data_IF_680151572668
#
_entry.id   IF_680151572668
#
_cell.length_a   1.000
_cell.length_b   1.000
_cell.length_c   1.000
_cell.angle_alpha   90.00
_cell.angle_beta   90.00
_cell.angle_gamma   90.00
#
_symmetry.space_group_name_H-M   'P 1'
#
loop_
_entity.id
_entity.type
_entity.pdbx_description
1 polymer ?
#
# COMPACT_ATOMS: atom_id res chain seq x y z
N UNK A 1 -1.44 -28.30 55.18
CA UNK A 1 -2.27 -29.81 54.73
C UNK A 1 -3.06 -29.16 53.78
N UNK A 2 -3.84 -30.10 53.46
CA UNK A 2 -4.67 -29.67 52.50
C UNK A 2 -6.55 -29.48 52.82
N UNK A 3 -7.29 -28.76 52.29
CA UNK A 3 -8.04 -28.19 51.60
C UNK A 3 -9.53 -29.15 51.67
N UNK A 4 -10.76 -28.33 51.65
CA UNK A 4 -11.58 -28.38 51.02
C UNK A 4 -12.91 -27.94 52.09
N UNK A 5 -14.13 -27.13 51.58
CA UNK A 5 -15.21 -27.36 51.79
C UNK A 5 -16.09 -26.74 51.09
N UNK A 6 -17.17 -27.11 49.84
CA UNK A 6 -17.86 -26.22 49.06
C UNK A 6 -19.47 -25.86 50.11
N UNK A 7 -20.04 -24.53 49.34
CA UNK A 7 -20.96 -25.00 48.87
C UNK A 7 -21.68 -23.57 48.63
N UNK A 8 -22.70 -23.59 47.72
CA UNK A 8 -23.67 -22.56 47.30
C UNK A 8 -24.73 -22.32 48.53
N UNK A 9 -25.31 -21.29 48.76
CA UNK A 9 -27.17 -20.98 48.18
C UNK A 9 -27.37 -19.54 48.75
N UNK A 10 -28.34 -19.10 47.89
CA UNK A 10 -29.14 -18.04 47.36
C UNK A 10 -29.57 -17.25 48.42
N UNK A 11 -30.42 -15.69 47.67
CA UNK A 11 -31.07 -14.74 48.67
C UNK A 11 -30.98 -14.17 49.35
N UNK A 12 -30.98 -12.73 49.42
CA UNK A 12 -32.31 -11.89 48.99
C UNK A 12 -31.52 -10.70 48.99
N UNK A 13 -32.80 -9.95 48.54
CA UNK A 13 -32.56 -8.02 48.35
C UNK A 13 -32.28 -6.94 49.35
N UNK A 14 -31.71 -5.89 48.41
CA UNK A 14 -32.07 -4.51 48.93
C UNK A 14 -32.22 -3.16 47.77
N UNK A 15 -32.82 -2.65 47.82
CA UNK A 15 -33.26 -1.14 46.98
C UNK A 15 -32.57 0.27 47.42
N UNK A 16 -32.44 0.73 45.92
CA UNK A 16 -32.11 2.01 46.33
C UNK A 16 -31.82 2.91 45.00
N UNK A 17 -32.81 3.66 44.88
CA UNK A 17 -32.64 5.26 44.34
C UNK A 17 -32.77 5.14 42.44
N UNK A 18 -33.33 5.54 41.90
CA UNK A 18 -33.29 6.74 40.84
C UNK A 18 -33.77 8.29 40.96
N UNK A 19 -32.95 8.84 40.08
CA UNK A 19 -33.50 10.14 39.25
C UNK A 19 -32.26 11.09 38.62
N UNK A 20 -32.70 11.92 37.41
CA UNK A 20 -32.18 12.97 36.34
C UNK A 20 -30.87 12.24 35.56
N UNK A 21 -31.16 13.16 34.89
CA UNK A 21 -30.88 13.75 33.59
C UNK A 21 -32.24 13.41 32.39
N UNK A 22 -33.14 14.27 32.02
CA UNK A 22 -33.69 14.60 30.74
C UNK A 22 -33.07 15.04 29.65
N UNK A 23 -33.97 14.73 28.13
CA UNK A 23 -33.89 15.08 26.83
C UNK A 23 -34.60 16.77 27.08
N UNK A 24 -34.28 17.42 25.90
CA UNK A 24 -35.43 18.38 25.31
C UNK A 24 -35.67 18.07 24.14
N UNK A 25 -37.11 18.35 23.95
CA UNK A 25 -38.28 18.07 22.88
C UNK A 25 -38.78 19.09 21.69
N UNK A 26 -38.64 18.94 20.07
CA UNK A 26 -38.39 20.12 19.53
C UNK A 26 -39.16 21.13 19.23
N UNK A 27 -39.64 22.29 19.20
CA UNK A 27 -40.40 22.88 18.36
C UNK A 27 -40.33 23.96 18.56
N UNK A 28 -40.17 25.14 18.08
CA UNK A 28 -40.16 27.01 17.14
C UNK A 28 -39.86 26.95 15.61
N UNK A 29 -40.23 27.10 15.21
CA UNK A 29 -40.33 27.28 13.70
C UNK A 29 -40.10 29.08 13.16
N UNK A 30 -39.24 29.81 11.95
CA UNK A 30 -39.57 30.76 11.58
C UNK A 30 -38.66 32.10 12.02
N UNK A 31 -38.43 32.83 11.16
CA UNK A 31 -37.74 33.22 9.87
C UNK A 31 -36.90 33.58 9.31
N UNK A 32 -36.32 33.63 7.74
CA UNK A 32 -35.11 33.73 7.20
C UNK A 32 -34.81 35.60 6.82
N UNK A 33 -34.24 35.83 6.38
CA UNK A 33 -32.33 35.82 6.05
C UNK A 33 -32.01 36.70 5.73
N UNK A 34 -30.50 36.84 5.79
CA UNK A 34 -29.90 38.09 5.53
C UNK A 34 -28.24 37.97 4.50
N UNK A 35 -28.69 38.23 4.01
CA UNK A 35 -27.37 38.84 2.75
C UNK A 35 -25.97 39.60 2.92
N UNK A 36 -25.20 39.25 1.98
CA UNK A 36 -24.22 39.67 2.47
C UNK A 36 -23.76 42.14 2.53
N UNK A 37 -23.16 42.11 3.14
CA UNK A 37 -22.74 44.01 2.62
C UNK A 37 -21.36 43.72 2.76
N UNK A 38 -20.10 44.65 2.22
CA UNK A 38 -18.73 45.22 2.14
C UNK A 38 -18.81 46.29 2.85
N UNK A 39 -17.81 46.76 3.41
CA UNK A 39 -16.98 47.46 3.57
C UNK A 39 -15.70 47.58 4.11
N UNK A 40 -14.86 48.77 4.03
CA UNK A 40 -13.06 48.63 3.41
C UNK A 40 -12.53 48.62 5.28
N UNK A 41 -10.55 48.86 5.04
CA UNK A 41 -9.83 49.00 6.34
C UNK A 41 -9.60 50.70 6.08
N UNK A 42 -9.10 50.76 6.81
CA UNK A 42 -8.34 52.32 7.37
C UNK A 42 -7.02 52.31 7.12
N UNK A 43 -5.89 52.92 6.86
CA UNK A 43 -4.80 53.24 6.70
C UNK A 43 -3.89 53.77 7.73
N UNK A 44 -2.90 53.40 8.10
CA UNK A 44 -1.49 53.58 8.99
C UNK A 44 -1.95 54.72 10.42
N UNK A 45 -1.19 54.20 11.36
CA UNK A 45 0.03 54.80 12.26
C UNK A 45 0.77 53.75 13.10
N UNK A 46 2.12 54.54 12.74
CA UNK A 46 3.12 54.66 13.89
C UNK A 46 2.97 52.84 14.83
N UNK A 47 4.84 52.50 14.48
CA UNK A 47 5.60 51.65 15.22
C UNK A 47 7.15 52.75 15.34
N UNK A 48 7.66 52.47 16.35
CA UNK A 48 8.86 53.37 16.86
C UNK A 48 10.41 52.95 16.05
N UNK A 49 11.52 53.71 16.12
CA UNK A 49 12.43 53.05 15.02
C UNK A 49 13.39 52.18 15.75
N UNK A 50 14.00 51.06 14.96
CA UNK A 50 14.89 50.44 15.42
C UNK A 50 16.24 50.51 14.91
N UNK A 51 17.25 49.76 15.82
CA UNK A 51 19.06 50.35 15.15
C UNK A 51 18.96 49.87 14.19
N UNK A 52 19.56 51.03 13.20
CA UNK A 52 20.83 50.58 12.26
C UNK A 52 22.08 49.97 12.50
N UNK A 53 21.79 48.55 12.40
CA UNK A 53 23.21 48.50 11.90
C UNK A 53 24.13 48.34 10.55
N UNK A 54 25.29 48.48 10.17
CA UNK A 54 26.18 49.12 9.16
C UNK A 54 26.13 47.91 8.04
N UNK A 55 25.87 48.33 6.93
CA UNK A 55 26.60 47.82 5.15
C UNK A 55 27.97 47.52 5.27
N UNK A 56 27.89 45.83 5.09
CA UNK A 56 29.41 45.62 4.83
C UNK A 56 29.56 46.19 3.39
N UNK A 57 31.23 46.15 3.58
CA UNK A 57 31.57 47.11 2.22
C UNK A 57 31.68 46.17 0.92
N UNK A 58 31.24 47.09 0.07
CA UNK A 58 31.44 46.42 -1.41
C UNK A 58 32.81 46.31 -1.86
N UNK A 59 32.34 44.72 -2.50
CA UNK A 59 34.02 44.06 -2.69
C UNK A 59 34.28 44.27 -4.62
N UNK A 60 35.19 44.54 -4.52
CA UNK A 60 35.67 45.12 -6.17
C UNK A 60 35.95 43.54 -6.57
N UNK A 61 34.63 43.02 -7.69
CA UNK A 61 34.84 42.18 -9.04
C UNK A 61 36.32 41.95 -9.66
N UNK A 62 37.17 41.16 -8.52
CA UNK A 62 38.40 40.56 -9.52
C UNK A 62 37.91 39.47 -10.00
N UNK A 63 38.36 39.00 -11.30
CA UNK A 63 38.36 38.08 -11.71
C UNK A 63 38.80 36.94 -11.76
N UNK A 64 38.28 36.11 -10.73
CA UNK A 64 38.92 34.67 -10.09
C UNK A 64 38.54 33.93 -11.39
N UNK A 65 39.43 33.05 -11.94
CA UNK A 65 39.68 32.25 -12.78
C UNK A 65 39.18 30.92 -12.30
N UNK A 66 38.41 30.35 -13.09
CA UNK A 66 38.13 29.09 -11.82
C UNK A 66 38.99 28.20 -11.88
N UNK A 67 39.61 27.63 -10.73
CA UNK A 67 39.80 26.61 -9.70
C UNK A 67 39.56 25.20 -10.71
N UNK A 68 40.65 23.96 -11.56
CA UNK A 68 40.00 23.28 -12.01
C UNK A 68 39.48 22.23 -10.73
N UNK A 69 37.90 21.87 -11.30
CA UNK A 69 37.70 20.71 -10.28
C UNK A 69 38.35 19.26 -10.65
N UNK A 70 39.04 18.91 -9.47
CA UNK A 70 39.19 17.62 -9.36
C UNK A 70 38.66 16.55 -10.64
N UNK A 71 39.52 16.35 -11.77
CA UNK A 71 39.20 14.94 -12.79
C UNK A 71 39.35 14.05 -12.06
N UNK A 72 38.44 13.19 -11.12
CA UNK A 72 38.36 11.75 -11.17
C UNK A 72 38.67 11.16 -12.25
N UNK A 73 39.44 11.19 -13.45
CA UNK A 73 40.00 10.09 -14.15
C UNK A 73 40.78 9.30 -13.65
N UNK A 74 39.95 8.00 -13.41
CA UNK A 74 40.23 6.55 -13.42
C UNK A 74 39.13 5.80 -12.42
N UNK A 75 39.16 4.58 -13.19
CA UNK A 75 37.83 3.91 -12.11
C UNK A 75 37.95 3.74 -10.54
N UNK A 76 36.95 3.85 -9.78
CA UNK A 76 37.26 4.15 -8.60
C UNK A 76 37.73 2.45 -7.74
N UNK A 77 38.95 2.31 -7.15
CA UNK A 77 38.82 1.09 -7.06
C UNK A 77 37.98 0.34 -6.08
N UNK A 78 36.85 1.20 -4.97
CA UNK A 78 36.33 0.86 -4.29
C UNK A 78 35.42 -0.01 -5.34
N UNK A 79 34.31 0.66 -6.48
CA UNK A 79 34.12 0.29 -7.42
C UNK A 79 34.26 -0.83 -8.30
N UNK A 80 35.53 -1.15 -8.93
CA UNK A 80 36.46 -1.77 -9.40
C UNK A 80 36.41 -3.29 -8.10
N UNK A 81 36.67 -3.31 -6.82
CA UNK A 81 36.40 -4.02 -5.70
C UNK A 81 34.97 -5.14 -6.11
N UNK A 82 33.85 -4.07 -6.33
CA UNK A 82 32.77 -4.51 -5.72
C UNK A 82 32.08 -4.85 -7.21
N UNK A 83 32.66 -4.92 -8.51
CA UNK A 83 32.40 -5.26 -9.89
C UNK A 83 33.34 -6.52 -9.75
N UNK A 84 34.17 -7.02 -8.97
CA UNK A 84 35.11 -7.90 -9.02
C UNK A 84 34.60 -8.95 -8.48
N UNK A 85 33.51 -8.90 -7.39
CA UNK A 85 33.22 -9.62 -6.48
C UNK A 85 32.13 -10.18 -6.84
N UNK A 86 31.28 -8.88 -7.83
CA UNK A 86 30.00 -9.61 -8.36
C UNK A 86 30.60 -10.14 -9.58
N UNK A 87 31.45 -10.21 -10.52
CA UNK A 87 32.22 -10.54 -11.48
C UNK A 87 32.68 -12.37 -11.18
N UNK A 88 32.87 -12.83 -9.72
CA UNK A 88 33.55 -13.52 -9.14
C UNK A 88 32.17 -14.91 -8.95
N UNK A 89 30.72 -14.29 -8.99
CA UNK A 89 29.60 -15.16 -8.94
C UNK A 89 29.21 -15.48 -10.49
N UNK A 90 29.56 -14.41 -11.34
CA UNK A 90 28.96 -14.45 -12.91
C UNK A 90 29.77 -15.93 -13.53
N UNK A 91 30.77 -16.26 -13.08
CA UNK A 91 31.72 -17.82 -13.76
C UNK A 91 30.93 -18.75 -13.05
N UNK A 92 30.64 -19.00 -12.38
CA UNK A 92 29.53 -20.25 -12.12
C UNK A 92 28.47 -20.92 -12.08
N UNK A 93 27.54 -19.66 -13.22
CA UNK A 93 26.23 -20.14 -13.40
C UNK A 93 26.05 -19.81 -14.83
N UNK A 94 25.93 -20.84 -15.94
CA UNK A 94 25.12 -20.93 -16.85
C UNK A 94 24.25 -22.24 -17.46
N UNK A 95 22.91 -21.72 -17.32
CA UNK A 95 22.00 -22.48 -17.79
C UNK A 95 20.55 -22.06 -16.70
N UNK A 96 20.26 -22.04 -18.31
CA UNK A 96 18.25 -21.82 -17.98
C UNK A 96 17.50 -22.15 -16.69
N UNK A 97 16.44 -21.27 -16.53
CA UNK A 97 15.24 -20.35 -15.27
C UNK A 97 15.96 -19.52 -14.56
N UNK A 98 15.11 -18.25 -14.82
CA UNK A 98 15.51 -17.05 -14.21
C UNK A 98 15.18 -17.53 -12.84
N UNK A 99 15.79 -18.51 -11.96
CA UNK A 99 15.35 -18.74 -10.34
C UNK A 99 15.28 -17.61 -9.82
N UNK A 100 14.22 -17.39 -8.44
CA UNK A 100 14.39 -16.89 -6.97
C UNK A 100 15.71 -16.43 -6.58
N UNK A 101 16.60 -16.70 -7.36
CA UNK A 101 17.72 -16.03 -6.98
C UNK A 101 18.63 -14.96 -7.84
N UNK A 102 18.08 -14.59 -9.17
CA UNK A 102 18.26 -13.98 -10.02
C UNK A 102 18.13 -12.09 -9.53
N UNK A 103 17.19 -12.47 -9.22
CA UNK A 103 15.89 -10.94 -8.65
C UNK A 103 16.94 -10.45 -7.76
N UNK A 104 17.55 -10.95 -6.96
CA UNK A 104 18.71 -10.51 -6.25
C UNK A 104 19.69 -9.72 -6.56
N UNK A 105 20.19 -10.89 -7.78
CA UNK A 105 21.74 -10.26 -8.68
C UNK A 105 21.23 -8.55 -9.63
N UNK A 106 19.70 -8.59 -9.96
CA UNK A 106 19.21 -7.19 -10.96
C UNK A 106 19.13 -6.51 -10.13
N UNK A 107 18.63 -6.60 -9.02
CA UNK A 107 18.61 -5.35 -8.14
C UNK A 107 19.78 -4.82 -7.14
N UNK A 108 20.96 -5.25 -7.31
CA UNK A 108 22.26 -5.11 -6.95
C UNK A 108 22.74 -4.41 -8.01
N UNK A 109 22.99 -5.07 -9.07
CA UNK A 109 23.63 -4.95 -10.20
C UNK A 109 23.03 -3.07 -10.98
N UNK A 110 22.12 -3.15 -10.76
CA UNK A 110 21.42 -1.78 -11.33
C UNK A 110 21.38 -0.65 -10.31
N UNK A 111 21.47 -1.07 -9.31
CA UNK A 111 21.67 0.27 -8.47
C UNK A 111 23.14 0.62 -8.01
N UNK A 112 23.91 -0.19 -8.84
CA UNK A 112 25.37 0.49 -8.40
C UNK A 112 25.25 1.68 -9.92
N UNK A 113 24.51 0.97 -10.63
CA UNK A 113 24.59 2.18 -12.46
C UNK A 113 23.89 3.40 -12.17
N UNK A 114 22.95 3.35 -11.13
CA UNK A 114 22.02 4.88 -10.67
C UNK A 114 22.84 5.41 -9.68
N UNK A 115 23.41 4.81 -9.16
CA UNK A 115 23.94 5.81 -7.86
C UNK A 115 25.25 6.31 -8.40
N UNK A 116 25.83 6.00 -9.58
CA UNK A 116 27.06 6.85 -10.57
C UNK A 116 25.92 7.64 -11.49
N UNK A 117 24.61 7.54 -11.57
CA UNK A 117 24.39 8.37 -12.37
C UNK A 117 23.40 9.69 -11.85
N UNK A 118 22.93 9.50 -10.35
CA UNK A 118 22.01 10.37 -9.48
C UNK A 118 23.00 10.71 -7.69
N UNK A 119 24.10 11.42 -7.92
CA UNK A 119 24.94 11.46 -6.69
C UNK A 119 24.08 11.96 -5.56
N UNK A 120 23.48 12.98 -5.46
CA UNK A 120 22.17 13.17 -4.51
C UNK A 120 21.77 11.92 -4.04
N UNK A 121 21.60 11.31 -4.34
CA UNK A 121 20.21 9.60 -4.84
C UNK A 121 21.78 8.53 -3.64
N UNK A 122 23.29 8.64 -4.00
CA UNK A 122 24.09 7.44 -3.72
C UNK A 122 24.25 7.22 -2.21
N UNK A 123 23.92 7.31 -0.97
CA UNK A 123 24.31 7.15 0.00
C UNK A 123 22.53 6.58 0.88
N UNK A 124 21.79 6.77 0.09
CA UNK A 124 20.25 6.62 -0.08
C UNK A 124 20.61 5.09 -0.64
N UNK A 125 20.72 5.15 -1.72
CA UNK A 125 20.86 3.56 -2.41
C UNK A 125 21.86 3.05 -1.96
N UNK A 126 23.22 3.49 -1.40
CA UNK A 126 24.21 2.35 -1.00
C UNK A 126 23.53 1.61 0.73
N UNK A 127 22.95 2.87 0.95
CA UNK A 127 22.28 1.84 2.90
C UNK A 127 21.27 1.30 2.14
N UNK A 128 20.16 2.10 1.43
CA UNK A 128 19.04 0.60 1.11
C UNK A 128 19.06 -0.36 0.25
N UNK A 129 20.17 -0.58 -0.04
CA UNK A 129 20.38 -2.03 -1.04
C UNK A 129 21.53 -2.42 -1.06
N UNK A 130 22.78 -1.73 -1.57
CA UNK A 130 24.09 -2.46 -1.46
C UNK A 130 25.12 -2.58 -0.40
N UNK A 131 24.04 -2.23 1.11
CA UNK A 131 25.21 -2.54 2.19
C UNK A 131 24.25 -3.88 3.09
N UNK A 132 23.25 -4.62 1.82
CA UNK A 132 22.64 -5.61 2.30
C UNK A 132 23.12 -6.87 1.63
N UNK A 133 23.42 -8.25 1.98
CA UNK A 133 23.95 -9.08 1.96
C UNK A 133 22.55 -10.28 0.81
N UNK A 134 21.34 -9.94 0.78
CA UNK A 134 20.26 -10.36 0.67
C UNK A 134 19.23 -9.24 0.40
N UNK A 135 17.88 -9.66 -0.36
CA UNK A 135 16.78 -9.29 -1.13
C UNK A 135 15.67 -8.82 0.44
N UNK A 136 15.90 -9.80 1.20
CA UNK A 136 14.92 -9.29 1.99
C UNK A 136 15.78 -8.62 3.29
N UNK A 137 16.78 -8.56 3.66
CA UNK A 137 17.60 -7.86 4.50
C UNK A 137 17.19 -5.77 3.63
N UNK A 138 17.68 -6.15 2.32
CA UNK A 138 17.39 -4.84 1.70
C UNK A 138 15.69 -4.24 2.20
N UNK A 139 14.86 -4.82 1.65
CA UNK A 139 13.52 -4.98 2.14
C UNK A 139 13.13 -4.33 3.43
N UNK A 140 13.15 -4.94 4.40
CA UNK A 140 13.53 -4.92 5.71
C UNK A 140 13.86 -3.48 5.84
N UNK A 141 15.25 -3.28 5.54
CA UNK A 141 15.39 -1.86 5.71
C UNK A 141 14.74 -1.04 5.36
N UNK A 142 14.64 -0.82 4.07
CA UNK A 142 13.30 0.46 3.37
C UNK A 142 12.11 0.44 4.26
N UNK A 143 11.65 -0.98 4.56
CA UNK A 143 10.21 -0.47 5.16
C UNK A 143 10.64 -0.30 6.79
N UNK A 144 11.21 -1.14 7.35
CA UNK A 144 12.07 0.15 8.68
C UNK A 144 11.27 1.35 8.60
N UNK A 145 13.04 2.06 7.72
CA UNK A 145 12.63 3.56 7.45
C UNK A 145 11.76 4.69 7.05
N UNK A 146 10.76 3.43 6.34
CA UNK A 146 9.82 3.75 5.93
C UNK A 146 8.20 4.41 6.85
N UNK A 147 8.09 3.12 7.94
CA UNK A 147 7.32 3.32 8.66
C UNK A 147 7.78 3.39 10.21
N UNK A 148 8.75 3.83 10.26
CA UNK A 148 9.43 4.53 11.98
C UNK A 148 8.36 5.49 12.36
N UNK A 149 8.52 5.74 13.14
CA UNK A 149 7.68 7.02 14.26
C UNK A 149 8.29 6.85 15.30
N UNK A 150 8.24 7.81 16.53
CA UNK A 150 8.81 7.75 17.72
C UNK A 150 7.98 6.74 18.80
N UNK A 151 7.25 6.08 18.38
CA UNK A 151 6.34 4.89 18.99
C UNK A 151 7.32 3.63 18.58
N UNK A 152 7.22 3.42 16.91
CA UNK A 152 7.91 2.51 17.21
C UNK A 152 9.59 2.98 15.80
N UNK A 153 10.63 2.86 16.64
CA UNK A 153 11.96 3.30 15.96
C UNK A 153 12.17 2.51 14.78
N UNK A 154 13.34 3.03 13.94
CA UNK A 154 13.34 2.09 12.77
C UNK A 154 14.19 0.87 13.36
N UNK A 155 15.22 0.80 14.53
CA UNK A 155 15.84 0.03 14.88
C UNK A 155 15.10 -0.74 15.31
N UNK A 156 13.74 -0.99 16.39
CA UNK A 156 12.91 -1.85 16.53
C UNK A 156 12.03 -2.65 15.46
N UNK A 157 11.60 -1.96 14.35
CA UNK A 157 10.80 -2.20 13.14
C UNK A 157 11.98 -3.54 12.17
N UNK A 158 13.20 -3.07 12.59
CA UNK A 158 14.65 -3.93 12.06
C UNK A 158 14.44 -5.10 12.15
N UNK A 159 14.45 -5.21 13.40
CA UNK A 159 14.24 -6.49 14.31
C UNK A 159 13.36 -6.99 14.48
N UNK A 160 12.35 -6.65 14.14
CA UNK A 160 10.84 -7.44 14.49
C UNK A 160 11.18 -8.11 12.94
N UNK A 161 10.77 -7.52 11.82
CA UNK A 161 10.73 -6.96 10.62
C UNK A 161 12.39 -8.70 9.92
N UNK A 162 13.19 -8.27 10.54
CA UNK A 162 14.16 -9.29 9.96
C UNK A 162 14.09 -10.81 10.83
N UNK A 163 13.53 -10.83 12.29
CA UNK A 163 12.94 -11.97 12.56
C UNK A 163 11.96 -12.57 12.19
N UNK A 164 10.92 -11.78 11.31
CA UNK A 164 9.78 -12.43 10.88
C UNK A 164 10.28 -13.15 9.45
N UNK A 165 10.84 -12.10 8.67
CA UNK A 165 10.90 -12.34 7.21
C UNK A 165 12.47 -13.34 6.77
N UNK A 166 13.19 -13.51 7.94
CA UNK A 166 14.70 -14.00 7.49
C UNK A 166 14.15 -15.33 7.95
N UNK A 167 13.46 -16.14 8.89
CA UNK A 167 13.12 -17.20 9.37
C UNK A 167 11.51 -17.28 9.09
N UNK A 168 10.89 -17.17 7.64
CA UNK A 168 9.81 -17.45 7.60
C UNK A 168 9.76 -17.82 5.70
N UNK A 169 10.49 -18.88 4.92
CA UNK A 169 10.65 -19.26 3.55
C UNK A 169 9.43 -19.16 2.95
N UNK A 170 7.71 -19.12 3.48
CA UNK A 170 6.77 -18.76 2.55
C UNK A 170 6.56 -17.59 2.51
N UNK A 171 7.09 -16.47 3.27
CA UNK A 171 7.30 -14.69 2.94
C UNK A 171 8.87 -14.51 1.91
N UNK A 172 9.52 -14.83 2.21
CA UNK A 172 10.64 -14.98 1.47
C UNK A 172 10.42 -15.44 -0.08
N UNK A 173 9.74 -16.28 -0.52
CA UNK A 173 8.97 -16.71 -2.10
C UNK A 173 7.66 -15.58 -1.84
N UNK A 174 7.29 -15.23 -1.41
CA UNK A 174 5.68 -14.48 -1.79
C UNK A 174 6.88 -13.23 -2.23
N UNK A 175 7.99 -12.47 -1.36
CA UNK A 175 8.14 -11.19 -1.77
C UNK A 175 8.52 -11.31 -3.04
N UNK A 176 9.32 -12.37 -3.35
CA UNK A 176 9.96 -12.12 -4.94
C UNK A 176 8.86 -12.58 -6.10
N UNK A 177 7.81 -13.21 -5.91
CA UNK A 177 6.35 -13.48 -6.69
C UNK A 177 5.79 -11.94 -6.97
N UNK A 178 5.83 -11.25 -5.54
CA UNK A 178 5.30 -9.86 -5.58
C UNK A 178 6.23 -8.73 -6.29
N UNK A 179 7.21 -8.76 -6.17
CA UNK A 179 8.52 -7.94 -6.87
C UNK A 179 8.46 -8.45 -8.22
N UNK A 180 8.09 -9.64 -8.88
CA UNK A 180 8.29 -9.91 -9.98
C UNK A 180 6.62 -9.04 -10.71
N UNK A 181 5.49 -9.52 -10.01
CA UNK A 181 4.24 -8.60 -10.42
C UNK A 181 4.55 -7.44 -11.34
N UNK A 182 4.92 -6.83 -9.90
CA UNK A 182 5.28 -5.31 -10.16
C UNK A 182 5.88 -5.26 -11.42
N UNK A 183 7.02 -6.10 -11.75
CA UNK A 183 8.06 -6.25 -12.90
C UNK A 183 7.41 -6.15 -14.43
N UNK A 184 6.43 -6.87 -14.17
CA UNK A 184 6.01 -7.61 -15.63
C UNK A 184 4.83 -6.79 -15.53
N UNK A 185 3.71 -6.56 -14.43
CA UNK A 185 2.49 -6.25 -15.32
C UNK A 185 2.40 -4.69 -15.38
N UNK A 186 3.14 -3.92 -14.41
CA UNK A 186 3.07 -2.27 -14.41
C UNK A 186 4.23 -2.03 -15.18
N UNK A 187 3.61 -1.21 -16.72
CA UNK A 187 4.45 -1.08 -17.86
C UNK A 187 6.06 0.61 -16.82
N UNK A 188 5.06 0.90 -16.13
CA UNK A 188 5.87 1.94 -15.42
C UNK A 188 6.99 1.49 -14.27
N UNK A 189 6.91 -0.04 -14.07
CA UNK A 189 7.55 -0.47 -13.03
C UNK A 189 9.17 -1.13 -13.58
N UNK A 190 10.09 0.10 -13.90
CA UNK A 190 11.45 -0.35 -14.96
C UNK A 190 11.84 -1.23 -14.44
N UNK A 191 11.86 -1.33 -12.74
CA UNK A 191 13.18 -2.52 -12.63
C UNK A 191 12.60 -2.73 -11.44
N UNK A 192 13.04 -3.87 -10.81
CA UNK A 192 12.80 -4.61 -9.66
C UNK A 192 13.03 -3.67 -8.60
N UNK A 193 14.40 -2.64 -8.90
CA UNK A 193 15.18 -1.79 -7.92
C UNK A 193 13.61 -0.74 -7.57
N UNK A 194 13.10 -0.53 -8.43
CA UNK A 194 11.46 0.24 -8.28
C UNK A 194 10.45 0.10 -8.01
N UNK A 195 10.57 -1.09 -7.90
CA UNK A 195 9.24 -1.86 -7.20
C UNK A 195 9.56 -1.66 -5.66
N UNK A 196 10.88 -2.03 -5.25
CA UNK A 196 11.77 -2.67 -3.93
C UNK A 196 11.79 -0.82 -2.95
N UNK A 197 12.31 -0.17 -3.91
CA UNK A 197 12.64 1.54 -3.34
C UNK A 197 10.96 2.42 -3.14
N UNK A 198 10.34 2.26 -4.06
CA UNK A 198 8.83 3.13 -4.32
C UNK A 198 7.75 2.81 -4.27
N UNK A 199 7.67 1.65 -4.48
CA UNK A 199 5.78 1.04 -4.83
C UNK A 199 5.66 0.78 -3.50
N UNK A 200 4.56 1.71 -3.06
CA UNK A 200 3.92 2.12 -1.88
C UNK A 200 3.28 0.87 -1.83
N UNK A 201 2.31 0.47 -2.48
CA UNK A 201 1.32 -1.20 -2.67
C UNK A 201 2.21 -2.22 -2.27
N UNK A 202 3.73 -2.50 -3.04
CA UNK A 202 4.31 -3.46 -3.00
C UNK A 202 4.70 -3.48 -0.97
N UNK A 203 5.11 -2.48 -0.81
CA UNK A 203 5.51 -1.51 0.93
C UNK A 203 4.58 -2.34 1.76
N UNK A 204 3.53 -2.07 1.53
CA UNK A 204 2.25 -2.13 2.45
C UNK A 204 1.56 -3.80 2.25
N UNK A 205 1.60 -3.99 0.93
CA UNK A 205 1.16 -5.93 0.91
C UNK A 205 2.80 -6.79 1.97
N UNK A 206 4.29 -6.47 1.79
CA UNK A 206 4.74 -7.18 2.35
C UNK A 206 4.92 -6.97 4.03
N UNK A 207 4.48 -5.13 4.84
CA UNK A 207 4.00 -5.15 5.84
C UNK A 207 2.79 -6.10 6.52
N UNK A 208 2.01 -6.10 5.65
CA UNK A 208 1.00 -7.12 5.43
C UNK A 208 1.21 -8.36 5.49
N UNK A 209 2.11 -9.21 5.14
CA UNK A 209 2.83 -10.36 5.40
C UNK A 209 3.39 -10.37 6.89
N UNK A 210 4.37 -9.56 7.44
CA UNK A 210 4.77 -9.45 8.64
C UNK A 210 3.46 -9.61 9.97
N UNK A 211 2.85 -8.67 9.43
CA UNK A 211 1.63 -8.75 10.53
C UNK A 211 0.42 -9.48 10.50
N UNK A 212 0.24 -10.14 9.88
CA UNK A 212 0.05 -11.48 9.30
C UNK A 212 0.45 -12.69 10.19
N UNK A 213 1.90 -12.73 9.72
CA UNK A 213 2.44 -14.09 10.97
C UNK A 213 2.51 -13.26 11.86
N UNK A 214 2.63 -12.23 12.54
CA UNK A 214 2.63 -11.12 13.90
C UNK A 214 1.01 -11.80 14.80
N UNK A 215 0.01 -11.54 14.11
CA UNK A 215 -1.24 -11.98 14.60
C UNK A 215 -1.46 -13.67 14.69
N UNK A 216 -0.61 -14.26 13.82
CA UNK A 216 -0.92 -15.87 14.07
C UNK A 216 0.12 -16.64 15.77
N UNK A 217 0.94 -15.73 15.28
CA UNK A 217 1.66 -16.15 16.44
C UNK A 217 1.23 -15.51 17.85
N UNK A 218 0.05 -14.93 17.87
CA UNK A 218 -0.68 -14.38 19.18
C UNK A 218 -0.45 -12.72 19.49
N UNK A 219 0.72 -12.07 18.42
CA UNK A 219 1.25 -10.40 18.63
C UNK A 219 0.24 -10.17 18.45
N UNK A 220 -0.74 -9.76 18.37
CA UNK A 220 -2.43 -9.49 17.93
C UNK A 220 -2.50 -7.69 18.17
N UNK A 221 -1.91 -7.02 18.97
CA UNK A 221 -1.44 -5.88 19.49
C UNK A 221 -0.22 -5.05 18.45
N UNK A 222 0.36 -5.94 18.11
CA UNK A 222 1.67 -5.28 17.15
C UNK A 222 1.25 -5.62 16.08
N UNK A 223 0.18 -6.51 15.80
CA UNK A 223 -0.09 -6.57 14.30
C UNK A 223 -1.04 -5.46 13.54
N UNK A 224 -2.07 -5.30 14.81
CA UNK A 224 -2.85 -4.06 14.92
C UNK A 224 -2.20 -2.56 14.44
N UNK A 225 -1.29 -3.07 15.38
CA UNK A 225 -0.40 -1.11 15.56
C UNK A 225 0.26 -1.10 13.88
N UNK A 226 1.08 -2.22 13.75
CA UNK A 226 1.84 -2.17 11.81
C UNK A 226 0.34 -2.06 10.91
N UNK A 227 -1.02 -2.52 10.76
CA UNK A 227 -2.07 -2.57 10.27
C UNK A 227 -1.96 -0.76 10.58
N UNK A 228 -2.58 -0.03 11.29
CA UNK A 228 -2.77 1.10 11.51
C UNK A 228 -1.70 2.26 10.97
N UNK A 229 -0.35 1.62 10.81
CA UNK A 229 1.16 2.33 10.97
C UNK A 229 1.06 2.52 8.92
N UNK A 230 0.38 1.54 8.69
CA UNK A 230 0.58 1.29 7.05
C UNK A 230 -0.33 1.69 6.32
N UNK A 231 -1.47 2.01 6.56
CA UNK A 231 -3.00 2.73 6.54
C UNK A 231 -2.71 4.49 6.76
N UNK A 232 -1.71 4.57 7.56
CA UNK A 232 -1.16 5.94 8.01
C UNK A 232 -0.16 6.38 6.47
N UNK A 233 1.09 5.82 6.25
CA UNK A 233 2.34 5.91 5.85
C UNK A 233 1.41 5.57 4.18
N UNK A 234 1.16 4.59 4.12
CA UNK A 234 1.15 4.21 2.62
C UNK A 234 -0.47 4.26 1.96
N UNK A 235 -1.63 4.82 3.03
CA UNK A 235 -2.95 4.69 2.48
C UNK A 235 -3.82 3.13 2.17
N UNK A 236 -3.25 2.16 2.53
CA UNK A 236 -3.74 0.79 2.34
C UNK A 236 -3.75 0.43 3.92
N UNK A 237 -5.06 -0.06 4.00
CA UNK A 237 -5.71 -0.81 5.44
C UNK A 237 -6.23 -2.29 5.01
N UNK A 238 -4.95 -3.20 5.45
CA UNK A 238 -5.29 -4.62 5.44
C UNK A 238 -5.18 -5.01 6.99
N UNK A 239 -6.52 -5.58 7.28
CA UNK A 239 -6.48 -6.49 8.10
C UNK A 239 -5.65 -7.71 8.44
N UNK A 240 -4.98 -8.07 9.77
CA UNK A 240 -3.94 -8.61 9.74
C UNK A 240 -4.44 -10.35 9.99
N UNK A 241 -5.52 -10.11 9.73
CA UNK A 241 -6.34 -11.71 9.72
C UNK A 241 -6.71 -11.93 8.47
N UNK A 242 -6.70 -11.17 7.26
CA UNK A 242 -6.93 -11.96 5.84
C UNK A 242 -6.21 -12.61 5.45
N UNK A 243 -6.45 -13.26 4.38
CA UNK A 243 -5.50 -14.12 3.61
C UNK A 243 -5.30 -13.94 1.85
N UNK A 244 -3.89 -13.40 1.79
CA UNK A 244 -3.58 -12.98 0.76
C UNK A 244 -2.63 -13.99 0.10
N UNK A 245 -2.67 -14.52 -0.95
CA UNK A 245 -2.17 -15.16 -2.00
C UNK A 245 -0.94 -14.66 -2.43
N UNK A 246 -0.02 -14.83 -3.02
CA UNK A 246 1.40 -14.70 -3.55
C UNK A 246 1.43 -14.30 -5.26
N UNK A 247 1.91 -13.28 -5.34
CA UNK A 247 2.24 -12.70 -7.11
C UNK A 247 1.31 -11.81 -7.11
N UNK A 248 0.93 -11.11 -6.26
CA UNK A 248 0.05 -10.05 -6.47
C UNK A 248 0.73 -8.73 -6.62
N UNK A 249 -0.40 -8.07 -7.33
CA UNK A 249 -0.11 -6.70 -8.06
C UNK A 249 -0.98 -5.39 -7.14
N UNK A 250 -0.74 -4.64 -6.11
CA UNK A 250 -1.00 -4.03 -5.67
C UNK A 250 -0.49 -2.31 -6.35
N UNK A 251 -1.71 -2.23 -7.40
CA UNK A 251 -1.28 -1.01 -8.53
C UNK A 251 -1.73 -0.02 -7.47
N UNK A 252 -0.82 1.32 -7.50
CA UNK A 252 -0.57 2.63 -6.84
C UNK A 252 -1.04 2.53 -5.22
N UNK A 253 -2.25 1.51 -4.96
CA UNK A 253 -2.11 0.60 -3.24
C UNK A 253 -3.23 1.75 -3.08
N UNK A 254 -2.78 3.30 -2.94
CA UNK A 254 -3.98 4.30 -2.08
C UNK A 254 -5.23 4.33 -2.44
N UNK A 255 -5.71 4.07 -0.73
CA UNK A 255 -7.47 3.65 -0.61
C UNK A 255 -7.55 2.13 -0.76
N UNK A 256 -6.38 1.16 -0.98
CA UNK A 256 -7.32 -0.20 -0.60
C UNK A 256 -7.42 -0.59 0.41
N UNK A 257 -8.44 -1.22 0.89
CA UNK A 257 -9.26 -1.82 1.87
C UNK A 257 -9.57 -3.07 1.72
N UNK A 258 -8.82 -3.73 2.65
CA UNK A 258 -9.07 -5.23 2.70
C UNK A 258 -9.46 -6.07 4.30
N UNK A 259 -10.58 -6.34 4.35
CA UNK A 259 -11.35 -6.61 5.97
C UNK A 259 -11.08 -7.83 6.18
N UNK A 260 -11.04 -7.87 7.48
CA UNK A 260 -10.66 -9.44 8.36
C UNK A 260 -10.73 -10.48 7.83
N UNK A 261 -11.84 -11.09 6.69
CA UNK A 261 -12.08 -12.48 6.45
C UNK A 261 -11.82 -12.24 5.32
N UNK A 262 -11.35 -11.61 4.23
CA UNK A 262 -10.91 -11.57 2.97
C UNK A 262 -10.45 -12.39 2.49
N UNK A 263 -10.46 -12.98 0.98
CA UNK A 263 -9.66 -14.19 0.64
C UNK A 263 -8.92 -13.30 -0.43
N UNK A 264 -7.54 -13.47 -0.39
CA UNK A 264 -7.16 -13.09 -2.26
C UNK A 264 -6.60 -14.24 -2.69
N UNK A 265 -6.77 -14.91 -3.78
CA UNK A 265 -5.91 -16.02 -4.62
C UNK A 265 -4.86 -15.75 -4.78
N UNK A 266 -3.79 -16.22 -5.63
CA UNK A 266 -2.64 -16.01 -5.92
C UNK A 266 -2.84 -15.19 -7.52
N UNK A 267 -2.13 -14.33 -7.91
CA UNK A 267 -1.59 -13.62 -9.03
C UNK A 267 -3.10 -12.26 -9.52
N UNK A 268 -3.73 -12.27 -8.73
CA UNK A 268 -4.39 -10.99 -9.16
C UNK A 268 -3.94 -9.76 -8.65
N UNK A 269 -4.98 -9.02 -9.17
CA UNK A 269 -4.04 -7.60 -9.68
C UNK A 269 -5.29 -6.60 -9.15
N UNK A 270 -4.98 -5.59 -7.96
CA UNK A 270 -5.63 -4.78 -7.63
C UNK A 270 -5.07 -3.49 -7.73
N UNK A 271 -5.94 -2.28 -8.21
CA UNK A 271 -5.75 -0.93 -8.75
C UNK A 271 -6.32 -0.49 -6.75
N UNK A 272 -6.04 0.78 -7.03
CA UNK A 272 -6.16 1.92 -5.73
C UNK A 272 -7.39 1.91 -5.49
N UNK A 273 -8.32 2.32 -4.69
CA UNK A 273 -9.07 2.37 -4.08
C UNK A 273 -10.43 1.62 -4.03
N UNK A 274 -9.44 -0.04 -4.21
CA UNK A 274 -10.43 -1.05 -3.83
C UNK A 274 -11.12 -1.51 -2.73
N UNK A 275 -11.75 -1.48 -2.82
CA UNK A 275 -12.74 -2.49 -0.87
C UNK A 275 -13.21 -3.50 -1.04
N UNK A 276 -12.65 -4.13 -0.35
CA UNK A 276 -12.93 -5.97 -0.05
C UNK A 276 -13.77 -5.86 0.98
N UNK A 277 -14.72 -5.31 1.49
CA UNK A 277 -15.31 -4.96 2.54
C UNK A 277 -16.54 -5.53 2.88
N UNK A 278 -17.30 -5.79 4.35
CA UNK A 278 -18.17 -6.32 4.88
C UNK A 278 -19.49 -5.82 4.82
N UNK A 279 -20.54 -6.51 4.83
CA UNK A 279 -22.10 -6.02 5.06
C UNK A 279 -23.01 -5.71 6.35
N UNK A 280 -22.84 -4.67 7.02
CA UNK A 280 -23.28 -4.89 8.46
C UNK A 280 -22.57 -4.57 9.32
N UNK A 281 -23.19 -4.91 10.64
CA UNK A 281 -22.26 -5.60 12.12
C UNK A 281 -22.03 -7.13 12.37
N UNK A 282 -22.44 -7.68 11.47
CA UNK A 282 -22.66 -9.05 12.13
C UNK A 282 -21.22 -10.09 11.86
N UNK A 283 -21.20 -10.57 12.73
CA UNK A 283 -19.76 -10.99 13.37
C UNK A 283 -19.63 -12.75 12.43
N UNK A 284 -18.25 -12.84 12.12
CA UNK A 284 -18.47 -14.08 11.26
C UNK A 284 -17.87 -13.80 9.75
N UNK A 285 -18.14 -14.81 9.29
CA UNK A 285 -17.56 -14.70 7.47
C UNK A 285 -18.24 -13.70 6.61
N UNK A 286 -17.54 -12.64 6.50
CA UNK A 286 -18.29 -11.33 6.29
C UNK A 286 -17.82 -10.58 5.07
N UNK A 287 -16.45 -11.01 4.53
CA UNK A 287 -15.68 -10.09 3.37
C UNK A 287 -15.78 -11.42 2.05
N UNK A 288 -15.31 -10.61 0.86
CA UNK A 288 -14.85 -11.33 -0.29
C UNK A 288 -13.90 -12.05 -0.14
N UNK A 289 -14.45 -12.98 -1.28
CA UNK A 289 -13.45 -14.33 -1.58
C UNK A 289 -13.19 -13.90 -2.94
N UNK A 290 -11.75 -13.45 -3.39
CA UNK A 290 -11.63 -13.06 -4.60
C UNK A 290 -10.63 -14.04 -4.97
N UNK A 291 -11.03 -15.05 -6.32
CA UNK A 291 -10.43 -16.19 -7.11
C UNK A 291 -9.06 -15.66 -7.64
N UNK A 292 -8.27 -16.51 -8.03
CA UNK A 292 -6.95 -16.87 -8.61
C UNK A 292 -6.86 -15.49 -10.50
N UNK A 293 -6.10 -15.31 -10.05
CA UNK A 293 -5.92 -14.42 -11.50
C UNK A 293 -6.86 -13.07 -11.98
N UNK A 294 -7.68 -13.02 -10.68
CA UNK A 294 -8.96 -11.57 -10.79
C UNK A 294 -8.20 -10.40 -11.03
N UNK A 295 -8.55 -9.68 -11.75
CA UNK A 295 -8.39 -7.80 -12.04
C UNK A 295 -9.33 -7.36 -11.53
N UNK A 296 -9.00 -6.53 -10.89
CA UNK A 296 -9.69 -5.71 -9.70
C UNK A 296 -9.59 -3.96 -10.09
N UNK A 297 -10.58 -3.66 -10.94
CA UNK A 297 -10.27 -2.01 -11.61
C UNK A 297 -10.52 -0.92 -10.20
N UNK A 298 -9.83 0.33 -10.49
CA UNK A 298 -9.83 1.32 -9.69
C UNK A 298 -10.96 1.35 -8.93
N UNK A 299 -10.94 1.47 -7.77
CA UNK A 299 -11.83 2.19 -7.05
C UNK A 299 -13.41 0.98 -7.10
N UNK A 300 -13.13 0.15 -7.35
CA UNK A 300 -14.40 -0.82 -7.68
C UNK A 300 -14.27 -1.03 -5.87
N UNK A 301 -16.33 -1.59 -5.54
CA UNK A 301 -15.83 -1.53 -3.92
C UNK A 301 -16.52 -3.13 -4.55
N UNK A 302 -16.40 -3.98 -3.50
CA UNK A 302 -17.07 -5.35 -3.29
C UNK A 302 -17.56 -5.22 -2.25
N UNK A 303 -18.55 -5.84 -1.30
CA UNK A 303 -19.18 -6.02 -0.39
C UNK A 303 -20.34 -7.44 0.17
N UNK A 304 -19.55 -7.86 0.91
CA UNK A 304 -20.47 -9.11 1.59
C UNK A 304 -19.39 -10.30 2.07
N UNK A 305 -19.91 -11.74 2.19
CA UNK A 305 -19.25 -12.64 1.92
C UNK A 305 -20.19 -12.98 0.35
N UNK A 306 -18.91 -12.63 -0.59
CA UNK A 306 -19.24 -12.96 -1.88
C UNK A 306 -18.30 -13.13 -2.76
N UNK A 307 -18.19 -14.36 -3.90
CA UNK A 307 -17.26 -14.57 -4.51
C UNK A 307 -16.88 -14.07 -5.75
N UNK A 308 -15.98 -13.33 -6.04
CA UNK A 308 -15.33 -13.65 -7.51
C UNK A 308 -14.67 -14.32 -7.98
N UNK A 309 -15.30 -15.08 -8.97
CA UNK A 309 -14.67 -15.98 -9.86
C UNK A 309 -12.89 -15.50 -10.45
N UNK A 310 -12.43 -17.08 -10.31
CA UNK A 310 -11.42 -17.27 -10.74
C UNK A 310 -11.23 -16.67 -12.33
N UNK A 311 -9.99 -15.72 -12.49
CA UNK A 311 -9.92 -15.22 -13.95
C UNK A 311 -10.74 -14.36 -13.92
N UNK A 312 -11.70 -13.76 -12.98
CA UNK A 312 -12.93 -12.48 -13.36
C UNK A 312 -11.86 -11.18 -13.32
N UNK A 313 -12.93 -10.51 -14.00
CA UNK A 313 -12.44 -8.76 -14.37
C UNK A 313 -13.80 -8.26 -13.54
N UNK A 314 -13.43 -6.79 -12.37
CA UNK A 314 -14.13 -6.22 -12.04
C UNK A 314 -13.71 -4.78 -12.54
N UNK A 315 -14.93 -3.89 -13.56
CA UNK A 315 -14.38 -3.02 -14.20
C UNK A 315 -14.38 -1.98 -12.89
N UNK A 316 -13.16 -0.77 -13.26
CA UNK A 316 -13.51 0.46 -12.41
C UNK A 316 -14.68 0.99 -12.15
N UNK A 317 -14.89 1.73 -11.03
CA UNK A 317 -15.83 2.25 -10.05
C UNK A 317 -16.70 1.28 -9.90
N UNK A 318 -16.75 0.34 -9.95
CA UNK A 318 -17.77 -1.22 -9.76
C UNK A 318 -18.64 -0.92 -8.42
N UNK A 319 -19.64 -1.45 -8.04
CA UNK A 319 -20.00 -1.48 -7.01
C UNK A 319 -20.51 -3.03 -7.04
N UNK A 320 -20.18 -3.83 -6.59
CA UNK A 320 -20.34 -5.95 -6.76
C UNK A 320 -20.93 -5.93 -5.03
N UNK A 321 -22.33 -6.53 -5.27
CA UNK A 321 -23.06 -7.05 -4.56
C UNK A 321 -22.97 -8.11 -4.47
N UNK A 322 -22.90 -8.69 -5.98
CA UNK A 322 -23.11 -10.99 -5.79
C UNK A 322 -22.33 -11.43 -6.00
N UNK A 323 -21.95 -12.50 -5.88
CA UNK A 323 -21.15 -13.07 -7.24
C UNK A 323 -21.10 -12.94 -8.00
N UNK A 324 -19.88 -13.00 -8.70
CA UNK A 324 -19.19 -13.05 -9.98
C UNK A 324 -18.66 -14.25 -10.64
N UNK A 325 -19.24 -14.96 -11.68
CA UNK A 325 -18.65 -16.13 -12.26
C UNK A 325 -17.41 -16.01 -12.61
N UNK A 326 -16.77 -17.08 -12.59
CA UNK A 326 -15.09 -16.95 -13.45
C UNK A 326 -15.09 -17.08 -14.43
N UNK A 327 -14.09 -16.60 -15.14
CA UNK A 327 -13.66 -15.96 -16.21
C UNK A 327 -14.80 -14.91 -16.73
N UNK A 328 -15.48 -13.81 -16.08
CA UNK A 328 -16.54 -12.68 -16.44
C UNK A 328 -15.44 -11.69 -16.03
N UNK A 329 -16.39 -10.41 -17.16
CA UNK A 329 -16.40 -9.15 -16.43
C UNK A 329 -17.54 -9.02 -16.34
N UNK A 330 -17.56 -7.92 -15.17
CA UNK A 330 -18.25 -7.49 -14.64
C UNK A 330 -18.16 -5.37 -14.15
N UNK A 331 -19.38 -5.14 -14.29
CA UNK A 331 -19.40 -3.59 -14.28
C UNK A 331 -20.86 -2.65 -13.70
N UNK A 332 -20.59 -1.58 -12.87
CA UNK A 332 -21.90 -1.11 -12.88
C UNK A 332 -21.91 -0.48 -11.10
N UNK A 333 -23.03 0.42 -11.15
CA UNK A 333 -23.22 0.35 -9.62
C UNK A 333 -24.94 -0.11 -9.74
N UNK A 334 -25.75 -1.30 -9.11
CA UNK A 334 -24.39 -2.22 -8.85
C UNK A 334 -23.66 -3.07 -9.97
N UNK A 335 -23.19 -3.94 -9.88
CA UNK A 335 -22.45 -4.17 -11.06
C UNK A 335 -23.15 -5.42 -11.31
N UNK A 336 -23.37 -5.71 -12.55
CA UNK A 336 -23.63 -6.56 -13.76
C UNK A 336 -22.61 -7.34 -14.65
N UNK A 337 -22.84 -8.53 -14.77
CA UNK A 337 -22.09 -9.06 -15.71
C UNK A 337 -22.43 -9.12 -16.97
N UNK A 338 -21.55 -8.83 -17.56
CA UNK A 338 -21.64 -8.23 -19.36
C UNK A 338 -21.41 -8.99 -19.85
N UNK A 339 -20.36 -9.65 -20.20
CA UNK A 339 -19.49 -11.02 -20.84
C UNK A 339 -18.92 -11.89 -20.15
N UNK A 340 -18.55 -13.26 -21.16
CA UNK A 340 -17.57 -14.09 -20.71
C UNK A 340 -15.96 -13.32 -21.22
N UNK A 341 -15.25 -13.91 -20.45
CA UNK A 341 -13.89 -12.76 -20.74
C UNK A 341 -13.09 -14.03 -21.26
N UNK A 342 -12.40 -14.04 -22.51
CA UNK A 342 -11.80 -14.91 -23.76
C UNK A 342 -10.63 -14.68 -23.17
N UNK A 343 -9.93 -14.28 -22.16
CA UNK A 343 -8.79 -13.76 -22.11
C UNK A 343 -8.48 -14.90 -20.50
N UNK A 344 -7.74 -15.10 -20.35
CA UNK A 344 -7.26 -16.49 -19.24
C UNK A 344 -6.89 -16.12 -18.38
N UNK A 345 -5.68 -14.76 -18.03
CA UNK A 345 -5.54 -14.36 -17.33
C UNK A 345 -5.14 -12.83 -17.35
N UNK A 346 -6.53 -11.95 -16.96
CA UNK A 346 -6.66 -10.80 -17.03
C UNK A 346 -6.16 -10.05 -16.08
N UNK A 347 -5.82 -10.68 -14.93
CA UNK A 347 -4.65 -9.68 -14.18
C UNK A 347 -3.17 -9.87 -14.60
N UNK A 348 -2.71 -10.82 -15.58
CA UNK A 348 -1.46 -10.60 -16.02
C UNK A 348 -1.69 -9.44 -17.34
N UNK A 349 -2.25 -9.27 -17.60
CA UNK A 349 -2.50 -8.48 -19.51
C UNK A 349 -2.86 -7.26 -18.71
N UNK A 350 -3.81 -6.69 -17.65
CA UNK A 350 -4.01 -5.77 -17.43
C UNK A 350 -4.94 -4.85 -18.75
N UNK A 351 -5.24 -5.20 -19.34
CA UNK A 351 -6.13 -5.09 -19.93
C UNK A 351 -7.75 -4.31 -19.12
N UNK A 352 -7.42 -2.86 -18.93
CA UNK A 352 -8.71 -2.29 -18.18
C UNK A 352 -10.00 -2.32 -19.09
N UNK A 353 -9.94 -2.24 -20.26
CA UNK A 353 -10.90 -1.62 -21.20
C UNK A 353 -12.06 -3.03 -21.46
N UNK A 354 -13.12 -3.27 -20.74
CA UNK A 354 -14.51 -3.36 -21.27
C UNK A 354 -14.20 -2.88 -23.17
N UNK A 355 -13.70 -3.41 -23.99
CA UNK A 355 -14.05 -2.88 -25.11
C UNK A 355 -15.27 -1.54 -26.00
N UNK A 356 -14.28 -0.62 -27.01
CA UNK A 356 -15.51 0.62 -27.11
C UNK A 356 -16.69 0.17 -27.68
N UNK A 357 -17.02 -0.75 -27.88
CA UNK A 357 -18.07 -1.60 -28.19
C UNK A 357 -19.06 -1.81 -26.98
N UNK A 358 -18.36 -2.56 -25.74
CA UNK A 358 -18.97 -2.04 -24.33
C UNK A 358 -19.70 -0.75 -24.18
N UNK A 359 -18.78 0.20 -24.32
CA UNK A 359 -19.27 1.71 -23.76
C UNK A 359 -20.21 2.12 -24.63
N UNK A 360 -20.28 2.00 -26.23
CA UNK A 360 -21.04 1.71 -26.86
C UNK A 360 -22.78 1.26 -26.75
N UNK A 361 -22.31 0.00 -26.12
CA UNK A 361 -23.86 -0.71 -25.40
C UNK A 361 -24.24 -0.13 -24.95
N UNK A 362 -23.53 0.25 -23.72
CA UNK A 362 -23.94 0.42 -22.29
C UNK A 362 -24.44 2.00 -22.86
N UNK A 363 -23.85 2.93 -23.55
CA UNK A 363 -24.87 4.18 -23.25
C UNK A 363 -25.90 3.95 -24.85
N UNK A 364 -25.75 3.24 -25.07
CA UNK A 364 -26.80 3.05 -26.26
C UNK A 364 -28.57 2.59 -25.55
N UNK A 365 -28.55 1.14 -24.71
CA UNK A 365 -29.08 0.82 -23.74
C UNK A 365 -29.45 1.50 -22.85
N UNK A 366 -28.26 2.26 -22.30
CA UNK A 366 -28.85 4.17 -21.34
C UNK A 366 -30.26 4.82 -21.54
N UNK A 367 -30.34 5.12 -23.50
CA UNK A 367 -31.11 5.47 -24.04
C UNK A 367 -32.45 4.98 -24.14
N UNK A 368 -32.06 3.89 -24.44
CA UNK A 368 -33.53 3.03 -24.04
C UNK A 368 -34.16 2.75 -22.67
N UNK A 369 -33.58 2.68 -22.16
CA UNK A 369 -34.37 2.26 -20.45
C UNK A 369 -35.33 3.65 -20.06
N UNK A 370 -34.43 4.91 -20.26
CA UNK A 370 -34.89 6.37 -20.25
C UNK A 370 -36.64 6.57 -21.21
N UNK A 371 -37.61 6.45 -19.51
CA UNK A 371 -39.44 7.06 -20.20
C UNK A 371 -38.72 8.27 -21.01
N UNK A 372 -39.08 8.16 -22.67
CA UNK A 372 -39.51 9.75 -22.59
C UNK A 372 -40.56 10.47 -21.93
N UNK A 373 -40.36 11.19 -20.92
CA UNK A 373 -40.44 12.46 -20.19
C UNK A 373 -40.90 13.50 -21.04
#
# INVERSE_FOLDING_TARGET
>A
MACLSRHRHHHHHHHHHRAWLTSPDPDMLHHRPLSAHHRPLPHDDALPPLLRTPHPPRLRHGRHRPHPRPQFDGPDPIWDAVRQEAKREVVQFNSLCASVASIAFLVFHFNCVQAEKEPILSSFLYASILAHDCLEQALVFVLANRLQNPTLLATQLLDIFSNVVLHHKPIQRSIRLDVQAFKDRDPACLSYCSALLYMKGFHALQVYRIAHALWHQGRKVLALALQSRVSEVFGVDIHPAAKIGEGILLDHGTGVVIGETAIVGNRVSLLHGVTLGGTGKEIGDRHPKVGEGALIGASATILGNITIGEGAMIAAGSLVLKDVPPHSIAAGIPAKVICGLQEHDPSLTMKHDATKDFFTHVATNFRDEMPNG
#
